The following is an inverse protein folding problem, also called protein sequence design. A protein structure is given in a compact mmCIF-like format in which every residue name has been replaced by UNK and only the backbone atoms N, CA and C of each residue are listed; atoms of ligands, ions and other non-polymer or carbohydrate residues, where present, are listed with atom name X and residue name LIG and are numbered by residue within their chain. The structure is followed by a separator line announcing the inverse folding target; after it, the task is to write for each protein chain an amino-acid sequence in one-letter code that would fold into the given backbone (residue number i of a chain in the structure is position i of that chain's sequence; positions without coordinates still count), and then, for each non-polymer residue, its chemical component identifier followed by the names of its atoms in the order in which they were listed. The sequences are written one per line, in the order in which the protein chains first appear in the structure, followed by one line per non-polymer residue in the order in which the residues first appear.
data_IF_304485132519
#
_entry.id   IF_304485132519
#
_cell.length_a   1.000
_cell.length_b   1.000
_cell.length_c   1.000
_cell.angle_alpha   90.00
_cell.angle_beta   90.00
_cell.angle_gamma   90.00
#
_symmetry.space_group_name_H-M   'P 1'
#
loop_
_entity.id
_entity.type
_entity.pdbx_description
1 polymer ?
#
# COMPACT_ATOMS: atom_id res chain seq x y z
N UNK A 1 78.60 17.23 -5.13
CA UNK A 1 77.24 18.20 -5.91
C UNK A 1 76.35 16.57 -5.36
N UNK A 2 75.46 16.80 -4.40
CA UNK A 2 74.23 17.17 -3.86
C UNK A 2 73.17 16.74 -4.73
N UNK A 3 72.12 16.16 -4.64
CA UNK A 3 70.72 16.02 -5.17
C UNK A 3 69.78 14.58 -4.43
N UNK A 4 69.60 14.74 -3.56
CA UNK A 4 68.49 13.58 -3.31
C UNK A 4 67.33 14.19 -3.23
N UNK A 5 66.30 13.46 -3.88
CA UNK A 5 65.00 13.50 -3.47
C UNK A 5 64.42 12.64 -3.85
N UNK A 6 63.39 12.12 -2.58
CA UNK A 6 62.56 11.13 -2.26
C UNK A 6 61.39 11.08 -3.03
N UNK A 7 60.59 9.94 -3.33
CA UNK A 7 59.34 9.09 -3.23
C UNK A 7 57.56 10.31 -3.16
N UNK A 8 57.50 9.82 -4.73
CA UNK A 8 55.82 10.20 -4.77
C UNK A 8 55.39 8.70 -4.74
N UNK A 9 54.24 8.65 -3.29
CA UNK A 9 53.27 7.54 -3.35
C UNK A 9 52.21 7.57 -4.18
N UNK A 10 51.77 6.60 -4.67
CA UNK A 10 50.35 6.27 -4.44
C UNK A 10 49.38 7.45 -5.22
N UNK A 11 48.93 7.50 -6.30
CA UNK A 11 47.70 8.03 -7.22
C UNK A 11 46.78 7.38 -8.34
N UNK A 12 46.86 6.12 -7.74
CA UNK A 12 45.63 5.71 -8.96
C UNK A 12 44.77 4.49 -8.33
N UNK A 13 44.26 4.51 -7.41
CA UNK A 13 43.62 3.36 -6.88
C UNK A 13 42.08 3.81 -6.37
N UNK A 14 41.97 5.03 -6.18
CA UNK A 14 40.67 5.47 -6.25
C UNK A 14 38.98 5.65 -7.18
N UNK A 15 39.62 5.41 -8.21
CA UNK A 15 38.58 5.63 -9.11
C UNK A 15 37.75 4.20 -9.50
N UNK A 16 38.03 3.63 -8.58
CA UNK A 16 37.03 2.00 -8.76
C UNK A 16 36.34 1.66 -7.29
N UNK A 17 36.14 2.67 -6.46
CA UNK A 17 35.36 2.18 -5.56
C UNK A 17 34.03 2.75 -5.18
N UNK A 18 33.66 3.74 -6.40
CA UNK A 18 32.44 4.30 -6.40
C UNK A 18 30.91 3.96 -7.24
N UNK A 19 31.16 2.40 -7.45
CA UNK A 19 30.51 2.20 -8.33
C UNK A 19 30.00 0.31 -7.65
N UNK A 20 30.48 0.16 -6.72
CA UNK A 20 29.60 -0.78 -6.01
C UNK A 20 28.77 -0.62 -4.81
N UNK A 21 28.35 0.34 -4.73
CA UNK A 21 27.33 0.72 -3.09
C UNK A 21 25.97 1.27 -4.13
N UNK A 22 25.52 0.94 -5.15
CA UNK A 22 24.44 0.94 -5.79
C UNK A 22 23.82 -0.20 -5.24
N UNK A 23 23.85 -1.34 -4.44
CA UNK A 23 23.21 -2.11 -3.90
C UNK A 23 21.68 -1.65 -3.46
N UNK A 24 20.49 -1.36 -4.87
CA UNK A 24 19.82 -1.27 -4.09
C UNK A 24 19.10 -2.56 -3.14
N UNK A 25 18.47 -1.68 -2.14
CA UNK A 25 18.29 -2.19 -0.78
C UNK A 25 16.87 -2.84 -1.17
N UNK A 26 17.08 -4.35 -2.04
CA UNK A 26 16.08 -5.08 -1.83
C UNK A 26 15.94 -5.69 -0.60
N UNK A 27 15.32 -5.34 0.29
CA UNK A 27 14.97 -5.92 1.67
C UNK A 27 14.49 -7.24 0.91
N UNK A 28 14.78 -8.31 1.69
CA UNK A 28 14.58 -9.58 1.23
C UNK A 28 13.11 -9.80 1.98
N UNK A 29 12.33 -9.85 1.25
CA UNK A 29 11.21 -10.08 1.00
C UNK A 29 10.41 -11.08 1.89
N UNK A 30 10.25 -11.19 3.12
CA UNK A 30 9.93 -11.92 3.88
C UNK A 30 8.70 -12.59 3.45
N UNK A 31 8.11 -12.39 2.74
CA UNK A 31 6.43 -13.11 1.24
C UNK A 31 7.20 -14.18 0.40
N UNK A 32 8.48 -13.88 0.10
CA UNK A 32 8.93 -14.42 -1.45
C UNK A 32 8.19 -16.03 -0.99
N UNK A 33 8.68 -16.57 0.16
CA UNK A 33 8.72 -18.10 0.59
C UNK A 33 6.88 -17.96 0.74
N UNK A 34 6.18 -17.32 1.25
CA UNK A 34 5.11 -17.40 0.90
C UNK A 34 4.31 -17.49 -0.02
N UNK A 35 4.43 -17.13 -0.94
CA UNK A 35 3.51 -16.56 -2.06
C UNK A 35 4.33 -16.85 -3.45
N UNK A 36 5.71 -17.72 -3.35
CA UNK A 36 6.58 -17.98 -4.50
C UNK A 36 6.44 -16.90 -6.06
N UNK A 37 7.84 -16.06 -5.57
CA UNK A 37 8.25 -15.33 -6.78
C UNK A 37 7.27 -14.58 -7.62
N UNK A 38 6.73 -13.46 -6.96
CA UNK A 38 6.44 -12.37 -7.93
C UNK A 38 7.60 -11.72 -8.37
N UNK A 39 7.57 -12.13 -9.78
CA UNK A 39 8.28 -11.17 -10.63
C UNK A 39 7.47 -9.89 -11.17
N UNK A 40 7.42 -9.21 -10.24
CA UNK A 40 6.75 -7.89 -10.70
C UNK A 40 6.68 -7.03 -11.69
N UNK A 41 6.71 -6.45 -12.88
CA UNK A 41 6.99 -5.73 -14.12
C UNK A 41 7.60 -4.56 -13.71
N UNK A 42 8.65 -4.35 -13.57
CA UNK A 42 9.34 -3.38 -14.00
C UNK A 42 8.55 -1.77 -13.88
N UNK A 43 9.25 -1.18 -13.40
CA UNK A 43 9.19 0.59 -13.72
C UNK A 43 8.71 1.22 -14.13
N UNK A 44 7.06 1.68 -13.81
CA UNK A 44 6.29 2.49 -14.81
C UNK A 44 6.93 3.43 -14.44
N UNK A 45 8.01 4.00 -15.13
CA UNK A 45 8.63 5.53 -15.20
C UNK A 45 7.55 6.36 -15.49
N UNK A 46 7.57 7.30 -13.84
CA UNK A 46 6.88 8.82 -14.05
C UNK A 46 6.67 9.38 -15.35
N UNK A 47 5.64 9.82 -15.17
CA UNK A 47 5.14 10.52 -16.81
C UNK A 47 5.13 12.00 -15.61
N UNK A 48 5.85 13.11 -16.99
CA UNK A 48 5.36 14.04 -16.01
C UNK A 48 4.54 15.11 -16.30
N UNK A 49 3.31 15.52 -15.69
CA UNK A 49 1.92 15.73 -15.38
C UNK A 49 2.23 17.17 -16.02
N UNK A 50 1.46 17.34 -17.71
CA UNK A 50 1.25 18.78 -18.26
C UNK A 50 0.15 19.63 -17.55
N UNK A 51 0.88 21.56 -17.66
CA UNK A 51 -0.12 22.02 -16.84
C UNK A 51 -1.43 22.22 -17.90
N UNK A 52 -2.61 21.95 -16.61
CA UNK A 52 -4.04 22.32 -17.51
C UNK A 52 -3.94 23.79 -17.26
N UNK A 53 -4.50 24.31 -18.62
CA UNK A 53 -5.16 25.65 -18.86
C UNK A 53 -6.16 25.77 -18.57
N UNK A 54 -6.51 26.98 -17.26
CA UNK A 54 -7.67 27.35 -17.22
C UNK A 54 -8.61 27.97 -17.96
N UNK A 55 -9.31 27.28 -19.07
CA UNK A 55 -10.61 27.96 -19.54
C UNK A 55 -11.87 28.29 -18.62
N UNK A 56 -11.84 29.86 -19.02
CA UNK A 56 -13.12 30.61 -17.84
C UNK A 56 -14.36 30.80 -18.69
N UNK A 57 -15.41 30.13 -18.73
CA UNK A 57 -16.60 30.36 -18.86
C UNK A 57 -16.89 31.28 -18.60
N UNK A 58 -17.72 31.83 -20.03
CA UNK A 58 -18.77 33.57 -20.31
C UNK A 58 -19.76 34.15 -19.33
N UNK A 59 -20.39 34.96 -18.73
CA UNK A 59 -20.72 35.43 -17.88
C UNK A 59 -22.42 35.03 -18.64
N UNK A 60 -23.51 34.76 -17.78
CA UNK A 60 -24.68 34.69 -18.34
C UNK A 60 -25.85 35.96 -17.51
N UNK A 61 -26.23 36.20 -18.09
CA UNK A 61 -27.25 37.92 -17.90
C UNK A 61 -28.12 37.22 -17.11
N UNK A 62 -28.78 38.29 -16.11
CA UNK A 62 -29.51 38.09 -15.13
C UNK A 62 -30.77 38.90 -15.08
N UNK A 63 -31.57 38.61 -15.28
CA UNK A 63 -33.09 39.60 -15.73
C UNK A 63 -33.65 39.18 -14.02
N UNK A 64 -34.21 40.13 -13.25
CA UNK A 64 -34.89 39.59 -12.17
C UNK A 64 -36.27 39.80 -12.42
N UNK A 65 -37.04 39.02 -11.37
CA UNK A 65 -37.99 39.24 -10.92
C UNK A 65 -38.62 38.13 -9.95
N UNK A 66 -39.26 38.48 -8.52
CA UNK A 66 -38.92 38.01 -7.56
C UNK A 66 -40.43 37.78 -7.30
N UNK A 67 -40.62 36.37 -6.96
CA UNK A 67 -41.18 36.15 -5.55
C UNK A 67 -41.51 34.52 -4.43
N UNK A 68 -40.80 35.51 -3.17
CA UNK A 68 -41.21 34.67 -1.89
C UNK A 68 -41.32 33.45 -1.69
N UNK A 69 -40.96 32.52 -0.53
CA UNK A 69 -41.58 31.92 -0.12
C UNK A 69 -42.07 30.64 -0.44
N UNK A 70 -41.45 29.33 0.32
CA UNK A 70 -42.30 28.63 1.32
C UNK A 70 -41.71 26.92 1.02
N UNK A 71 -41.25 26.36 1.88
CA UNK A 71 -41.11 24.98 2.52
C UNK A 71 -41.28 23.67 1.24
N UNK A 72 -40.19 22.76 0.94
CA UNK A 72 -40.22 21.79 0.84
C UNK A 72 -39.43 21.12 1.87
N UNK A 73 -39.95 20.02 2.71
CA UNK A 73 -40.74 18.87 2.28
C UNK A 73 -40.48 17.88 1.18
N UNK A 74 -39.25 17.02 1.79
CA UNK A 74 -39.17 15.54 0.86
C UNK A 74 -39.47 15.11 -0.28
N UNK A 75 -38.60 14.74 -1.17
CA UNK A 75 -39.04 14.53 -2.27
C UNK A 75 -37.57 13.53 -2.76
N UNK A 76 -37.43 12.36 -1.87
CA UNK A 76 -36.99 11.00 -2.69
C UNK A 76 -37.58 11.02 -3.74
N UNK A 77 -37.29 10.79 -4.85
CA UNK A 77 -37.49 9.88 -5.80
C UNK A 77 -36.68 9.15 -6.54
N UNK A 78 -37.12 8.28 -7.27
CA UNK A 78 -36.54 6.71 -7.64
C UNK A 78 -35.45 6.32 -8.69
N UNK A 79 -34.77 6.02 -9.07
CA UNK A 79 -33.77 5.03 -9.31
C UNK A 79 -33.92 4.70 -10.93
N UNK A 80 -32.59 4.23 -11.34
CA UNK A 80 -32.80 3.66 -12.95
C UNK A 80 -30.67 3.24 -12.78
N UNK A 81 -30.62 2.45 -13.99
CA UNK A 81 -29.77 0.94 -12.75
C UNK A 81 -28.20 0.87 -13.01
N UNK A 82 -27.32 0.11 -12.89
CA UNK A 82 -26.30 -0.57 -13.03
C UNK A 82 -25.09 0.18 -12.29
N UNK A 83 -24.51 -0.48 -11.49
CA UNK A 83 -23.98 -2.02 -11.12
C UNK A 83 -24.77 -2.67 -10.14
N UNK A 84 -25.44 -3.53 -10.11
CA UNK A 84 -26.09 -4.30 -8.57
C UNK A 84 -24.40 -5.02 -8.38
N UNK A 85 -24.10 -4.72 -7.32
CA UNK A 85 -23.48 -5.59 -6.26
C UNK A 85 -24.35 -6.50 -5.62
N UNK A 86 -23.94 -7.88 -6.50
CA UNK A 86 -24.46 -8.70 -5.95
C UNK A 86 -24.61 -9.19 -4.30
N UNK A 87 -25.40 -9.61 -3.98
CA UNK A 87 -25.83 -9.70 -2.19
C UNK A 87 -24.92 -10.50 -2.17
N UNK A 88 -23.97 -10.70 -0.77
CA UNK A 88 -22.63 -11.90 -1.17
C UNK A 88 -24.25 -12.70 -0.44
N UNK A 89 -24.80 -13.55 -0.85
CA UNK A 89 -25.26 -14.41 0.00
C UNK A 89 -24.72 -15.21 1.33
N UNK A 90 -25.38 -15.55 2.30
CA UNK A 90 -25.10 -15.85 3.45
C UNK A 90 -24.03 -17.11 3.36
N UNK A 91 -23.07 -16.92 3.01
CA UNK A 91 -22.24 -18.33 3.35
C UNK A 91 -22.42 -19.13 4.64
N UNK A 92 -23.26 -20.14 4.47
CA UNK A 92 -23.38 -20.90 5.56
C UNK A 92 -22.57 -20.79 6.46
N UNK A 93 -22.59 -21.49 8.12
CA UNK A 93 -22.24 -21.67 9.26
C UNK A 93 -20.77 -22.14 9.05
N UNK A 94 -19.81 -20.91 9.50
CA UNK A 94 -18.39 -21.03 8.86
C UNK A 94 -17.97 -21.81 10.09
N UNK A 95 -17.21 -22.39 10.08
CA UNK A 95 -16.48 -23.34 10.85
C UNK A 95 -15.98 -22.61 11.63
N UNK A 96 -15.86 -23.27 12.79
CA UNK A 96 -14.52 -22.61 13.58
C UNK A 96 -13.62 -22.28 13.08
N UNK A 97 -12.96 -20.37 13.73
CA UNK A 97 -12.13 -19.92 13.12
C UNK A 97 -10.71 -20.95 13.16
N UNK A 98 -9.54 -20.95 12.22
CA UNK A 98 -8.19 -21.85 13.00
C UNK A 98 -7.24 -21.13 13.68
N UNK A 99 -6.91 -21.57 14.65
CA UNK A 99 -6.09 -21.36 15.56
C UNK A 99 -4.78 -19.96 15.05
N UNK A 100 -4.52 -19.87 13.44
CA UNK A 100 -3.67 -19.00 13.61
C UNK A 100 -4.50 -17.40 12.63
N UNK A 101 -5.81 -17.68 12.70
CA UNK A 101 -6.98 -16.77 12.23
C UNK A 101 -6.16 -15.20 13.01
N UNK A 102 -5.98 -15.15 14.28
CA UNK A 102 -5.70 -14.24 14.76
C UNK A 102 -3.86 -13.72 14.10
N UNK A 103 -3.06 -14.19 13.94
CA UNK A 103 -2.13 -14.06 12.93
C UNK A 103 -2.21 -13.46 11.68
N UNK A 104 -3.45 -13.92 11.45
CA UNK A 104 -3.95 -13.75 9.48
C UNK A 104 -4.17 -12.04 9.69
N UNK A 105 -5.06 -12.59 10.40
CA UNK A 105 -6.00 -11.10 10.59
C UNK A 105 -5.15 -9.84 10.81
N UNK A 106 -3.96 -9.94 12.15
CA UNK A 106 -3.09 -9.13 12.43
C UNK A 106 -1.85 -8.86 11.40
N UNK A 107 -1.74 -10.26 10.90
CA UNK A 107 -0.74 -9.96 8.98
C UNK A 107 -2.01 -8.65 8.31
N UNK A 108 -3.20 -8.90 8.09
CA UNK A 108 -3.98 -7.88 7.07
C UNK A 108 -3.81 -6.96 7.15
N UNK A 109 -3.81 -6.45 8.73
CA UNK A 109 -3.73 -5.14 9.13
C UNK A 109 -2.57 -4.37 8.96
N UNK A 110 -1.48 -5.34 9.09
CA UNK A 110 0.33 -4.94 8.49
C UNK A 110 0.35 -4.20 7.29
N UNK A 111 -0.36 -5.45 6.68
CA UNK A 111 -0.29 -4.71 5.25
C UNK A 111 -1.00 -3.42 4.93
N UNK A 112 -2.58 -3.55 5.20
CA UNK A 112 -2.80 -2.61 4.89
C UNK A 112 -2.09 -1.31 5.25
N UNK A 113 -1.25 -0.93 6.75
CA UNK A 113 -0.27 0.05 7.03
C UNK A 113 0.35 0.64 6.11
N UNK A 114 1.19 -0.88 5.40
CA UNK A 114 2.42 -0.72 4.67
C UNK A 114 1.91 0.11 3.08
N UNK A 115 0.56 -0.61 2.96
CA UNK A 115 0.65 -0.05 1.46
C UNK A 115 -0.06 1.28 1.33
N UNK A 116 -0.54 2.28 2.58
CA UNK A 116 -0.33 3.50 2.59
C UNK A 116 1.21 3.90 2.96
N UNK A 117 1.52 3.78 3.89
CA UNK A 117 2.88 3.96 4.57
C UNK A 117 3.83 4.42 3.46
N UNK A 118 3.98 3.47 2.81
CA UNK A 118 4.90 3.22 1.75
C UNK A 118 4.75 3.74 0.21
N UNK A 119 3.44 4.31 -0.03
CA UNK A 119 2.73 4.91 -0.96
C UNK A 119 3.36 6.66 -0.71
N UNK A 120 3.66 6.66 0.50
CA UNK A 120 3.65 8.33 1.24
C UNK A 120 4.45 8.79 1.33
N UNK A 121 5.79 7.50 1.86
CA UNK A 121 6.86 7.51 1.67
C UNK A 121 8.12 7.26 0.73
N UNK A 122 7.24 7.41 -0.62
CA UNK A 122 7.98 7.34 -1.84
C UNK A 122 9.10 6.24 -2.44
N UNK A 123 8.73 4.98 -1.75
CA UNK A 123 9.07 3.89 -1.95
C UNK A 123 8.64 3.17 -2.99
N UNK A 124 7.22 3.85 -3.39
CA UNK A 124 6.25 3.53 -4.50
C UNK A 124 6.44 2.34 -5.12
N UNK A 125 6.33 0.80 -3.97
CA UNK A 125 5.71 -0.80 -3.41
C UNK A 125 4.53 -0.48 -2.94
N UNK A 126 3.75 0.29 -2.77
CA UNK A 126 2.64 0.20 -1.96
C UNK A 126 1.31 -0.37 -2.64
N UNK A 127 1.56 -0.24 -4.08
CA UNK A 127 0.96 -1.43 -4.92
C UNK A 127 1.20 -2.68 -4.54
N UNK A 128 2.26 -3.46 -4.24
CA UNK A 128 2.96 -4.90 -4.10
C UNK A 128 2.03 -5.28 -3.12
N UNK A 129 2.18 -4.16 -1.26
CA UNK A 129 1.63 -4.42 -0.21
C UNK A 129 -0.06 -4.89 -0.47
N UNK A 130 -0.69 -3.98 -2.14
CA UNK A 130 -2.18 -4.35 -1.83
C UNK A 130 -2.07 -5.72 -2.80
N UNK A 131 -0.91 -6.36 -3.64
CA UNK A 131 -0.83 -7.11 -3.81
C UNK A 131 -0.93 -8.38 -3.01
N UNK A 132 -0.06 -8.47 -2.11
CA UNK A 132 0.65 -9.36 -1.26
C UNK A 132 -0.82 -9.80 -0.22
N UNK A 133 -1.96 -8.47 -0.01
CA UNK A 133 -3.40 -8.48 0.30
C UNK A 133 -3.99 -9.45 -0.19
N UNK A 134 -4.18 -9.04 -2.02
CA UNK A 134 -5.02 -10.11 -2.36
C UNK A 134 -4.66 -11.91 -2.58
N UNK A 135 -3.25 -12.08 -2.34
CA UNK A 135 -2.49 -13.10 -2.44
C UNK A 135 -2.73 -13.99 -1.15
N UNK A 136 -2.75 -13.31 -0.27
CA UNK A 136 -3.37 -13.53 1.21
C UNK A 136 -4.71 -14.21 1.25
N UNK A 137 -5.85 -12.95 1.17
CA UNK A 137 -7.11 -13.16 0.48
C UNK A 137 -7.83 -14.49 -0.37
N UNK A 138 -6.98 -14.83 -1.19
CA UNK A 138 -7.27 -16.01 -2.47
C UNK A 138 -6.83 -17.15 -1.81
N UNK A 139 -5.15 -17.36 -1.10
CA UNK A 139 -5.44 -18.33 -0.15
C UNK A 139 -5.93 -18.79 1.07
N UNK A 140 -6.66 -18.13 1.89
CA UNK A 140 -6.95 -18.07 2.89
C UNK A 140 -8.73 -17.76 3.18
N UNK A 141 -8.83 -17.20 2.41
CA UNK A 141 -10.42 -16.57 2.76
C UNK A 141 -10.89 -16.47 0.96
N UNK A 142 -11.27 -17.08 -0.14
CA UNK A 142 -11.55 -16.66 -1.34
C UNK A 142 -13.14 -16.07 -1.46
N UNK A 143 -13.78 -16.93 -0.34
CA UNK A 143 -15.01 -16.08 -0.45
C UNK A 143 -15.58 -15.82 0.78
N UNK A 144 -17.09 -14.99 1.27
CA UNK A 144 -17.65 -15.44 2.48
C UNK A 144 -17.11 -14.35 3.67
N UNK A 145 -17.70 -14.56 4.84
CA UNK A 145 -17.43 -13.84 5.97
C UNK A 145 -15.91 -13.31 6.73
N UNK A 146 -15.05 -14.58 6.31
CA UNK A 146 -13.88 -14.75 6.59
C UNK A 146 -13.30 -13.73 5.54
N UNK A 147 -13.45 -13.38 4.54
CA UNK A 147 -12.89 -12.79 3.78
C UNK A 147 -13.37 -11.31 3.98
N UNK A 148 -14.39 -10.90 4.19
CA UNK A 148 -14.79 -9.38 5.07
C UNK A 148 -14.14 -8.97 6.07
N UNK A 149 -13.81 -9.95 7.02
CA UNK A 149 -12.62 -9.53 7.88
C UNK A 149 -11.43 -9.59 8.43
N UNK A 150 -11.26 -10.31 7.24
CA UNK A 150 -9.78 -9.86 6.84
C UNK A 150 -9.50 -8.21 6.24
N UNK A 151 -10.63 -7.95 5.24
CA UNK A 151 -10.26 -6.85 4.29
C UNK A 151 -10.68 -5.89 4.88
N UNK A 152 -11.58 -5.60 6.54
CA UNK A 152 -12.13 -4.73 7.06
C UNK A 152 -10.39 -4.50 8.00
N UNK A 153 -10.16 -5.49 8.39
CA UNK A 153 -8.75 -5.27 9.26
C UNK A 153 -7.76 -4.63 8.18
N UNK A 154 -7.15 -5.28 7.04
CA UNK A 154 -6.84 -4.33 5.86
C UNK A 154 -7.04 -2.79 6.09
N UNK A 155 -8.33 -2.47 5.61
CA UNK A 155 -8.61 -1.19 5.63
C UNK A 155 -8.12 -0.48 6.92
N UNK A 156 -8.47 -1.04 8.54
CA UNK A 156 -8.73 -0.54 9.53
C UNK A 156 -6.66 0.08 9.66
N UNK A 157 -5.90 -0.93 8.89
CA UNK A 157 -4.61 -0.07 9.38
C UNK A 157 -4.36 0.67 8.41
N UNK A 158 -5.03 0.77 6.92
CA UNK A 158 -4.63 1.79 5.42
C UNK A 158 -5.36 3.01 6.43
N UNK A 159 -6.43 2.80 7.30
CA UNK A 159 -7.23 4.02 7.18
C UNK A 159 -6.63 4.99 8.32
N UNK A 160 -6.52 3.99 9.33
CA UNK A 160 -5.64 4.85 10.56
C UNK A 160 -4.48 5.21 10.69
N UNK A 161 -3.86 4.87 9.42
CA UNK A 161 -2.78 5.92 9.11
C UNK A 161 -2.72 6.63 7.94
N UNK A 162 -3.88 6.53 7.28
CA UNK A 162 -4.22 7.77 6.17
C UNK A 162 -4.69 8.83 6.93
N UNK A 163 -5.94 8.76 7.97
CA UNK A 163 -6.20 9.85 9.26
C UNK A 163 -4.85 10.97 10.03
N UNK A 164 -3.62 9.85 9.68
CA UNK A 164 -2.75 10.73 10.70
C UNK A 164 -1.65 10.69 10.48
N UNK A 165 -1.41 10.85 8.65
CA UNK A 165 -0.29 11.49 7.99
C UNK A 165 -0.75 11.95 6.87
N UNK A 166 -0.35 13.06 6.52
CA UNK A 166 -0.38 13.34 5.37
C UNK A 166 0.98 14.10 4.46
N UNK A 167 2.29 13.48 4.92
CA UNK A 167 3.64 13.54 4.23
C UNK A 167 4.25 12.76 4.74
N UNK A 168 5.47 12.55 4.64
CA UNK A 168 6.18 10.83 5.29
C UNK A 168 7.19 11.95 6.22
N UNK A 169 7.20 11.50 7.73
CA UNK A 169 7.94 11.72 8.59
C UNK A 169 8.88 10.92 9.25
N UNK A 170 9.92 10.90 9.76
CA UNK A 170 10.37 10.14 10.82
C UNK A 170 10.27 8.73 11.24
N UNK A 171 8.83 9.51 11.72
CA UNK A 171 8.00 8.83 12.60
C UNK A 171 7.20 7.85 11.76
N UNK A 172 7.03 8.07 10.62
CA UNK A 172 6.63 7.11 9.70
C UNK A 172 7.23 6.34 9.13
N UNK A 173 8.27 6.62 9.06
CA UNK A 173 9.44 5.91 8.50
C UNK A 173 9.92 4.90 9.51
N UNK A 174 10.26 5.19 10.68
CA UNK A 174 10.26 4.43 11.95
C UNK A 174 8.68 3.01 12.04
N UNK A 175 7.65 3.71 12.04
CA UNK A 175 6.45 2.54 11.72
C UNK A 175 6.86 1.49 10.66
N UNK A 176 7.07 2.06 9.74
CA UNK A 176 7.37 1.15 8.26
C UNK A 176 8.29 -0.04 8.47
N UNK A 177 9.58 0.28 9.38
CA UNK A 177 10.46 -0.51 9.68
C UNK A 177 9.92 -1.39 11.07
N UNK A 178 9.30 -1.70 11.40
CA UNK A 178 8.55 -1.79 12.81
C UNK A 178 7.66 -3.04 12.00
N UNK A 179 7.20 -2.62 11.05
CA UNK A 179 5.95 -3.42 10.15
C UNK A 179 6.66 -4.21 9.36
N UNK A 180 7.67 -3.93 9.10
CA UNK A 180 8.24 -4.76 8.15
C UNK A 180 8.88 -6.18 8.87
N UNK A 181 9.83 -5.87 10.22
CA UNK A 181 9.62 -6.67 10.75
C UNK A 181 8.71 -7.61 11.74
N UNK A 182 7.31 -6.84 11.69
CA UNK A 182 5.88 -7.60 12.77
C UNK A 182 5.80 -8.73 11.19
N UNK A 183 5.59 -8.08 9.97
CA UNK A 183 5.03 -8.76 9.03
C UNK A 183 6.21 -9.76 8.70
N UNK A 184 7.14 -10.08 9.15
CA UNK A 184 8.18 -11.11 8.54
C UNK A 184 7.70 -12.39 9.70
N UNK A 185 7.75 -11.82 10.94
CA UNK A 185 7.47 -12.72 12.02
C UNK A 185 6.21 -13.19 11.66
N UNK A 186 5.34 -13.09 11.38
CA UNK A 186 3.88 -13.26 11.77
C UNK A 186 4.01 -14.50 10.45
N UNK A 187 4.40 -14.26 9.53
CA UNK A 187 4.79 -14.72 8.43
C UNK A 187 5.22 -16.23 8.40
N UNK A 188 6.32 -16.11 8.78
CA UNK A 188 7.34 -17.45 9.63
C UNK A 188 6.79 -18.17 10.79
N UNK A 189 6.22 -17.62 11.56
CA UNK A 189 5.47 -17.87 12.74
C UNK A 189 3.91 -19.00 12.46
N UNK A 190 3.35 -17.92 11.46
CA UNK A 190 2.23 -19.14 10.86
C UNK A 190 2.69 -20.37 9.82
N UNK A 191 3.63 -19.84 9.26
CA UNK A 191 4.52 -21.02 8.22
C UNK A 191 4.77 -22.54 8.93
N UNK A 192 5.72 -21.47 10.51
CA UNK A 192 6.63 -22.67 10.92
C UNK A 192 5.36 -23.50 11.96
N UNK A 193 4.60 -23.43 12.50
CA UNK A 193 3.07 -23.86 13.57
C UNK A 193 2.65 -24.37 12.34
N UNK A 194 1.96 -24.07 11.46
CA UNK A 194 0.90 -24.79 10.38
C UNK A 194 1.39 -24.74 9.02
N UNK A 195 2.42 -24.75 8.48
CA UNK A 195 3.01 -25.09 6.92
C UNK A 195 3.43 -26.30 6.38
N UNK A 196 2.90 -27.56 7.68
CA UNK A 196 3.24 -28.25 7.07
C UNK A 196 1.91 -29.22 6.43
N UNK A 197 1.43 -30.30 5.80
CA UNK A 197 0.27 -30.95 5.21
C UNK A 197 0.20 -32.04 6.46
#
# INVERSE_FOLDING_TARGET
MTGQAKRATAALVVAAAAALFSAEAAAQDPFDFLFGGYDGPRRARRAPSAPRRSERPPPRKRDGAAQTQTKGQNQQAPGAPGTTGAPAAPSGPEGPPPPYDPQITRLSEVLGALAFLRDLCGSGDGEEWRGKMSALLDADAPSGARRQRLMASFNHGFRGYELTYRACTPNAKTVISRYLAEASRLTRDITYRYGNP
#
